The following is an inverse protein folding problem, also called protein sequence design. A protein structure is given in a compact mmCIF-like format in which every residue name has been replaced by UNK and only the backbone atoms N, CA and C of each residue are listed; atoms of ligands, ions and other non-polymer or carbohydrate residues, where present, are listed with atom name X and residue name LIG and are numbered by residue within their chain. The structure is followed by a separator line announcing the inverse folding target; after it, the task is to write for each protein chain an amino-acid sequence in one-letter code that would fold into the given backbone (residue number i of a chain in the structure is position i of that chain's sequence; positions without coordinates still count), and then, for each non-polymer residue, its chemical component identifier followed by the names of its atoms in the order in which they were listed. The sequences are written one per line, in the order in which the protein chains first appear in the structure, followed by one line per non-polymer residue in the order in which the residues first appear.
data_IF_634665625533
#
_entry.id   IF_634665625533
#
_cell.length_a   1.000
_cell.length_b   1.000
_cell.length_c   1.000
_cell.angle_alpha   90.00
_cell.angle_beta   90.00
_cell.angle_gamma   90.00
#
_symmetry.space_group_name_H-M   'P 1'
#
loop_
_entity.id
_entity.type
_entity.pdbx_description
1 polymer ?
#
# COMPACT_ATOMS: atom_id res chain seq x y z
N UNK A 1 -44.22 30.40 14.48
CA UNK A 1 -43.61 31.45 13.59
C UNK A 1 -42.35 30.72 13.49
N UNK A 2 -41.77 31.63 12.39
CA UNK A 2 -40.20 31.23 12.09
C UNK A 2 -40.12 29.42 10.99
N UNK A 3 -40.60 29.21 9.92
CA UNK A 3 -39.68 28.59 9.26
C UNK A 3 -38.24 29.08 8.14
N UNK A 4 -37.50 28.36 8.23
CA UNK A 4 -36.20 28.58 7.88
C UNK A 4 -36.34 28.08 6.52
N UNK A 5 -36.39 28.91 5.59
CA UNK A 5 -36.03 28.88 4.18
C UNK A 5 -34.81 27.77 4.24
N UNK A 6 -34.26 27.09 3.41
CA UNK A 6 -33.67 26.00 2.94
C UNK A 6 -33.54 26.26 1.51
N UNK A 7 -32.56 26.94 1.03
CA UNK A 7 -32.38 27.36 -0.12
C UNK A 7 -31.59 25.72 -1.14
N UNK A 8 -31.80 24.84 -1.31
CA UNK A 8 -31.16 24.36 -2.21
C UNK A 8 -30.85 24.77 -3.99
N UNK A 9 -29.18 24.95 -3.42
CA UNK A 9 -28.78 24.83 -4.69
C UNK A 9 -28.37 23.95 -5.61
N UNK A 10 -29.30 23.34 -6.36
CA UNK A 10 -28.73 22.63 -7.67
C UNK A 10 -28.07 22.98 -8.50
N UNK A 11 -26.80 22.63 -8.25
CA UNK A 11 -25.24 22.41 -9.56
C UNK A 11 -25.71 21.44 -10.56
N UNK A 12 -26.12 22.07 -11.37
CA UNK A 12 -26.55 21.55 -13.30
C UNK A 12 -24.86 21.80 -13.81
N UNK A 13 -24.35 20.36 -13.94
CA UNK A 13 -23.01 20.27 -14.70
C UNK A 13 -23.84 19.65 -15.56
N UNK A 14 -23.76 21.25 -16.98
CA UNK A 14 -22.98 20.62 -17.98
C UNK A 14 -22.43 19.67 -18.82
N UNK A 15 -22.57 18.36 -19.17
CA UNK A 15 -21.43 18.06 -19.97
C UNK A 15 -21.63 18.82 -21.34
N UNK A 16 -20.06 19.05 -21.66
CA UNK A 16 -19.52 19.58 -22.77
C UNK A 16 -18.83 18.16 -23.68
N UNK A 17 -19.54 17.66 -24.35
CA UNK A 17 -18.66 16.41 -25.59
C UNK A 17 -18.00 17.19 -26.82
N UNK A 18 -16.96 17.32 -26.73
CA UNK A 18 -16.28 17.72 -27.75
C UNK A 18 -15.36 16.65 -28.60
N UNK A 19 -16.26 16.33 -29.49
CA UNK A 19 -15.54 15.38 -30.47
C UNK A 19 -14.94 16.26 -31.74
N UNK A 20 -13.31 16.20 -31.96
CA UNK A 20 -12.81 16.77 -32.93
C UNK A 20 -13.14 15.75 -34.53
N UNK A 21 -13.86 16.67 -35.43
CA UNK A 21 -14.27 15.88 -36.62
C UNK A 21 -12.85 15.99 -37.46
N UNK A 22 -13.07 14.79 -38.13
CA UNK A 22 -12.27 14.09 -39.48
C UNK A 22 -12.38 15.04 -40.55
N UNK A 23 -11.49 16.04 -41.25
CA UNK A 23 -11.95 16.87 -42.46
C UNK A 23 -10.34 16.53 -43.62
N UNK A 24 -10.88 15.91 -44.03
CA UNK A 24 -10.14 14.93 -45.60
C UNK A 24 -9.79 16.38 -46.37
N UNK A 25 -8.69 16.68 -46.38
CA UNK A 25 -7.53 17.21 -47.57
C UNK A 25 -6.90 17.05 -48.87
N UNK A 26 -7.93 16.77 -49.77
CA UNK A 26 -7.15 16.33 -50.95
C UNK A 26 -5.81 17.39 -51.37
N UNK A 27 -4.72 16.92 -51.58
CA UNK A 27 -3.80 17.81 -52.48
C UNK A 27 -3.40 16.92 -53.66
N UNK A 28 -4.11 17.76 -54.76
CA UNK A 28 -3.17 17.04 -56.33
C UNK A 28 -2.15 17.51 -56.93
N UNK A 29 -1.68 16.30 -57.28
CA UNK A 29 -0.33 16.12 -58.31
C UNK A 29 -0.88 16.95 -59.35
N UNK A 30 0.84 18.18 -60.04
CA UNK A 30 1.00 18.52 -61.12
C UNK A 30 2.50 17.86 -60.87
N UNK A 31 2.24 17.66 -62.77
CA UNK A 31 3.34 17.18 -63.70
C UNK A 31 3.99 18.25 -64.37
N UNK A 32 5.15 17.93 -65.05
CA UNK A 32 6.29 17.99 -65.96
C UNK A 32 7.02 19.44 -65.49
N UNK A 33 8.54 18.81 -66.20
CA UNK A 33 9.07 19.09 -67.30
C UNK A 33 10.16 18.00 -67.57
N UNK A 34 10.38 17.32 -69.37
CA UNK A 34 11.01 16.63 -69.89
C UNK A 34 12.72 17.45 -70.27
N UNK A 35 13.36 17.08 -70.49
CA UNK A 35 14.25 17.46 -71.31
C UNK A 35 15.49 15.74 -71.24
N UNK A 36 14.93 15.54 -72.25
CA UNK A 36 15.64 14.09 -73.68
C UNK A 36 17.41 14.28 -72.93
N UNK A 37 17.93 12.89 -73.37
CA UNK A 37 18.77 12.43 -74.17
C UNK A 37 20.40 12.54 -73.25
N UNK A 38 20.18 11.11 -73.50
CA UNK A 38 21.50 10.70 -73.67
C UNK A 38 22.19 9.39 -72.70
N UNK A 39 22.32 8.33 -73.17
CA UNK A 39 22.97 7.06 -72.47
C UNK A 39 24.50 7.13 -72.43
N UNK A 40 24.97 7.20 -71.46
CA UNK A 40 26.13 6.65 -71.01
C UNK A 40 26.86 6.18 -70.28
N UNK A 41 27.05 4.74 -70.51
CA UNK A 41 27.52 3.91 -69.18
C UNK A 41 28.84 4.56 -68.87
N UNK A 42 28.54 5.17 -67.22
CA UNK A 42 30.18 5.19 -66.73
C UNK A 42 29.62 4.02 -65.24
N UNK A 43 30.91 3.64 -64.70
CA UNK A 43 30.20 2.78 -63.86
C UNK A 43 31.21 3.73 -62.78
N UNK A 44 30.28 4.07 -61.85
CA UNK A 44 30.85 4.26 -60.72
C UNK A 44 30.34 3.53 -59.76
N UNK A 45 31.33 2.72 -58.93
CA UNK A 45 30.86 2.00 -57.88
C UNK A 45 30.75 3.61 -56.71
N UNK A 46 28.85 3.03 -56.29
CA UNK A 46 28.57 4.17 -55.46
C UNK A 46 28.03 2.91 -55.16
N UNK A 47 28.39 2.22 -54.51
CA UNK A 47 28.21 1.48 -52.85
C UNK A 47 27.05 2.14 -52.32
N UNK A 48 25.97 1.73 -52.50
CA UNK A 48 24.68 2.31 -52.05
C UNK A 48 24.72 2.11 -50.44
N UNK A 49 24.93 3.21 -49.74
CA UNK A 49 25.22 3.67 -48.01
C UNK A 49 23.97 3.64 -47.94
N UNK A 50 22.71 1.91 -47.28
CA UNK A 50 22.11 2.06 -46.83
C UNK A 50 22.21 2.75 -46.01
N UNK A 51 21.23 3.45 -45.20
CA UNK A 51 21.01 4.63 -43.87
C UNK A 51 21.49 3.38 -42.97
N UNK A 52 23.13 3.60 -42.12
CA UNK A 52 23.06 2.95 -41.16
C UNK A 52 22.21 3.98 -40.36
N UNK A 53 21.75 3.14 -39.15
CA UNK A 53 21.61 3.59 -37.91
C UNK A 53 22.78 3.94 -36.99
N UNK A 54 22.19 5.14 -36.14
CA UNK A 54 23.48 5.49 -35.43
C UNK A 54 22.79 5.85 -34.40
N UNK A 55 21.51 5.84 -34.14
CA UNK A 55 20.55 6.42 -33.34
C UNK A 55 20.49 5.14 -32.41
N UNK A 56 20.37 5.54 -30.80
CA UNK A 56 20.37 4.22 -29.79
C UNK A 56 18.75 4.48 -29.36
N UNK A 57 18.09 3.46 -29.11
CA UNK A 57 16.88 3.32 -28.72
C UNK A 57 16.35 4.39 -27.61
N UNK A 58 15.55 4.76 -27.32
CA UNK A 58 14.84 5.53 -25.71
C UNK A 58 14.05 4.71 -25.47
N UNK A 59 14.06 4.85 -24.07
CA UNK A 59 14.09 3.89 -22.87
C UNK A 59 12.81 5.02 -22.07
N UNK A 60 12.03 3.99 -21.22
CA UNK A 60 11.22 4.61 -20.28
C UNK A 60 11.04 3.71 -18.81
N UNK A 61 11.20 4.48 -18.00
CA UNK A 61 11.34 3.54 -16.69
C UNK A 61 10.30 4.41 -15.75
N UNK A 62 9.83 3.11 -14.73
CA UNK A 62 8.06 3.30 -14.27
C UNK A 62 8.21 2.59 -13.15
N UNK A 63 7.91 3.06 -12.31
CA UNK A 63 6.99 2.96 -11.39
C UNK A 63 6.16 2.18 -10.96
N UNK A 64 4.80 1.25 -10.74
CA UNK A 64 3.59 1.20 -11.14
C UNK A 64 2.78 1.45 -9.60
N UNK A 65 1.67 0.83 -8.89
CA UNK A 65 0.84 1.35 -8.03
C UNK A 65 1.34 -0.06 -7.09
N UNK A 66 0.53 0.11 -5.91
CA UNK A 66 1.28 1.32 -4.75
C UNK A 66 2.60 1.55 -5.11
N UNK A 67 2.77 2.81 -4.67
CA UNK A 67 3.80 3.70 -3.96
C UNK A 67 3.12 4.67 -3.46
N UNK A 68 4.88 5.41 -2.79
CA UNK A 68 5.10 6.14 -2.07
C UNK A 68 6.40 7.36 -2.13
N UNK A 69 6.44 8.31 -1.46
CA UNK A 69 8.27 8.99 -1.38
C UNK A 69 8.51 8.88 0.24
N UNK A 70 9.58 8.58 0.70
CA UNK A 70 10.18 8.96 1.86
C UNK A 70 11.57 9.29 2.03
N UNK A 71 11.75 10.10 2.64
CA UNK A 71 12.84 10.60 2.92
C UNK A 71 13.93 10.40 3.36
N UNK A 72 15.06 9.58 2.95
CA UNK A 72 16.22 8.60 3.48
C UNK A 72 17.42 9.33 3.33
N UNK A 73 18.45 9.74 4.60
CA UNK A 73 19.29 10.34 4.53
C UNK A 73 19.70 11.69 3.77
N UNK A 74 18.65 12.39 3.95
CA UNK A 74 18.72 13.74 3.19
C UNK A 74 18.31 13.52 1.28
N UNK A 75 18.15 11.93 1.03
CA UNK A 75 17.67 11.80 -0.25
C UNK A 75 16.12 11.29 -0.18
N UNK A 76 15.25 11.43 -1.41
CA UNK A 76 13.81 11.25 -1.21
C UNK A 76 13.86 9.76 -2.41
N UNK A 77 13.50 9.00 -1.91
CA UNK A 77 13.10 7.63 -2.54
C UNK A 77 11.53 7.32 -3.06
N UNK A 78 11.72 6.36 -4.02
CA UNK A 78 10.24 5.99 -3.87
C UNK A 78 10.38 4.64 -3.53
N UNK A 79 9.26 4.72 -2.38
CA UNK A 79 9.26 3.18 -1.86
C UNK A 79 7.84 2.70 -2.54
N UNK A 80 8.39 1.16 -3.03
CA UNK A 80 7.01 0.39 -3.46
C UNK A 80 6.51 -0.42 -2.42
N UNK A 81 5.68 -1.67 -2.86
CA UNK A 81 5.10 -2.76 -2.12
C UNK A 81 6.16 -3.64 -2.94
N UNK A 82 5.89 -5.32 -2.79
CA UNK A 82 6.43 -6.17 -3.22
C UNK A 82 6.15 -6.54 -4.56
N UNK A 83 4.34 -6.40 -4.63
CA UNK A 83 3.40 -6.72 -5.62
C UNK A 83 3.03 -5.32 -6.69
N UNK A 84 4.15 -3.90 -6.46
CA UNK A 84 4.41 -3.19 -7.12
C UNK A 84 4.89 -3.58 -8.46
N UNK A 85 5.03 -3.61 -9.84
CA UNK A 85 5.40 -3.72 -10.60
C UNK A 85 6.46 -2.72 -11.46
N UNK A 86 7.71 -2.76 -11.65
CA UNK A 86 8.54 -1.83 -12.12
C UNK A 86 8.48 -2.16 -13.46
N UNK A 87 8.62 -0.92 -14.62
CA UNK A 87 8.56 -1.05 -15.76
C UNK A 87 9.71 -0.74 -16.81
N UNK A 88 10.20 -1.25 -17.58
CA UNK A 88 11.16 -0.69 -18.48
C UNK A 88 10.84 -0.80 -19.58
N UNK A 89 10.78 -0.01 -20.77
CA UNK A 89 10.55 -0.64 -21.95
C UNK A 89 11.61 0.60 -23.16
N UNK A 90 11.69 -0.03 -23.83
CA UNK A 90 12.46 0.58 -25.01
C UNK A 90 11.88 0.00 -26.17
N UNK A 91 12.05 1.57 -27.06
CA UNK A 91 11.90 1.55 -28.50
C UNK A 91 12.70 2.57 -29.54
N UNK A 92 13.06 2.31 -30.44
CA UNK A 92 13.21 2.93 -31.13
C UNK A 92 12.83 3.57 -32.76
N UNK A 93 11.73 4.55 -32.46
CA UNK A 93 11.22 4.92 -33.36
C UNK A 93 12.02 5.45 -35.23
N UNK A 94 13.24 5.89 -34.64
CA UNK A 94 14.11 6.71 -35.78
C UNK A 94 15.33 6.27 -36.51
N UNK A 95 14.81 4.83 -35.84
CA UNK A 95 16.48 3.72 -36.25
C UNK A 95 15.55 2.42 -36.49
N UNK A 96 16.08 1.38 -36.66
CA UNK A 96 15.91 -0.14 -37.13
C UNK A 96 15.15 -1.07 -35.99
N UNK A 97 14.57 -0.55 -34.33
CA UNK A 97 14.00 -1.10 -33.59
C UNK A 97 15.05 -1.68 -32.33
N UNK A 98 14.10 -1.55 -31.11
CA UNK A 98 15.05 -2.13 -29.84
C UNK A 98 15.43 -3.48 -30.29
N UNK A 99 16.25 -4.16 -30.01
CA UNK A 99 17.28 -5.69 -29.61
C UNK A 99 16.90 -5.73 -28.50
N UNK A 100 17.61 -5.62 -27.24
CA UNK A 100 17.45 -5.84 -25.96
C UNK A 100 17.46 -5.05 -25.08
N UNK A 101 16.99 -5.14 -24.01
CA UNK A 101 17.30 -4.83 -22.27
C UNK A 101 17.87 -5.47 -21.88
N UNK A 102 19.43 -5.00 -21.02
CA UNK A 102 19.81 -5.66 -19.99
C UNK A 102 19.39 -4.89 -18.99
N UNK A 103 19.78 -6.05 -17.66
CA UNK A 103 19.33 -5.22 -16.50
C UNK A 103 20.03 -6.21 -15.50
N UNK A 104 20.49 -5.37 -14.12
CA UNK A 104 21.25 -6.03 -12.62
C UNK A 104 20.39 -5.48 -11.74
N UNK A 105 19.85 -6.56 -10.76
CA UNK A 105 19.15 -5.94 -9.53
C UNK A 105 20.79 -6.01 -8.43
N UNK A 106 20.59 -4.56 -7.69
CA UNK A 106 21.53 -4.63 -6.37
C UNK A 106 20.78 -4.27 -5.42
N UNK A 107 21.25 -5.02 -4.19
CA UNK A 107 20.66 -4.78 -3.10
C UNK A 107 21.63 -4.01 -2.10
N UNK A 108 21.01 -3.42 -1.15
CA UNK A 108 22.02 -2.70 0.12
C UNK A 108 22.27 -4.07 1.37
N UNK A 109 23.40 -4.02 1.43
CA UNK A 109 23.95 -4.68 2.28
C UNK A 109 23.65 -4.68 3.87
N UNK A 110 23.58 -2.99 4.19
CA UNK A 110 23.12 -2.49 5.52
C UNK A 110 21.98 -1.49 5.07
N UNK A 111 20.87 -1.35 6.12
CA UNK A 111 20.23 0.18 6.37
C UNK A 111 21.01 1.34 6.63
N UNK A 112 21.90 0.73 6.92
CA UNK A 112 22.89 2.11 7.23
C UNK A 112 24.09 2.45 6.55
N UNK A 113 24.52 3.57 6.24
CA UNK A 113 25.43 3.80 4.95
C UNK A 113 26.89 3.39 5.94
N UNK A 114 27.97 2.56 5.35
CA UNK A 114 29.03 2.56 6.44
C UNK A 114 29.80 3.78 6.98
N UNK A 115 31.16 3.79 7.28
CA UNK A 115 31.66 5.11 7.63
C UNK A 115 32.32 6.07 6.67
N UNK A 116 32.42 5.69 6.06
CA UNK A 116 31.88 6.68 4.38
C UNK A 116 30.99 7.70 4.00
N UNK A 117 29.65 6.87 4.59
CA UNK A 117 28.31 7.42 3.85
C UNK A 117 27.36 6.71 2.93
N UNK A 118 28.72 6.03 2.44
CA UNK A 118 27.95 4.57 1.30
C UNK A 118 27.50 3.64 1.85
N UNK A 119 26.25 3.54 0.90
CA UNK A 119 25.39 2.31 1.17
C UNK A 119 26.27 1.47 0.49
N UNK A 120 26.68 0.01 0.65
CA UNK A 120 27.43 -1.04 0.14
C UNK A 120 26.02 -1.99 -0.86
N UNK A 121 26.52 -2.44 -1.94
CA UNK A 121 25.64 -2.63 -2.73
C UNK A 121 26.09 -4.20 -3.22
N UNK A 122 25.30 -5.37 -3.45
CA UNK A 122 25.51 -6.57 -3.54
C UNK A 122 24.85 -6.73 -4.60
N UNK A 123 25.11 -7.15 -6.23
CA UNK A 123 24.60 -7.68 -7.03
C UNK A 123 23.63 -9.03 -6.81
N UNK A 124 22.33 -9.31 -6.97
CA UNK A 124 21.42 -10.02 -6.68
C UNK A 124 21.42 -11.21 -8.07
N UNK A 125 21.20 -10.08 -9.15
CA UNK A 125 21.13 -11.15 -10.27
C UNK A 125 21.64 -10.07 -11.65
N UNK A 126 21.78 -10.74 -12.76
CA UNK A 126 21.42 -9.94 -14.01
C UNK A 126 20.65 -10.21 -14.69
N UNK A 127 19.76 -9.91 -15.85
CA UNK A 127 19.26 -10.88 -17.23
C UNK A 127 19.07 -10.01 -18.29
N UNK A 128 18.84 -10.31 -19.17
CA UNK A 128 18.89 -9.64 -20.60
C UNK A 128 17.37 -10.48 -21.34
N UNK A 129 16.87 -9.49 -21.73
CA UNK A 129 15.63 -9.79 -22.36
C UNK A 129 15.66 -8.88 -23.75
N UNK A 130 15.01 -10.29 -25.13
CA UNK A 130 15.56 -10.06 -26.15
C UNK A 130 14.08 -9.70 -26.78
N UNK A 131 13.80 -8.63 -28.02
CA UNK A 131 12.94 -8.53 -28.78
C UNK A 131 12.26 -9.86 -28.96
N UNK A 132 10.75 -10.00 -28.82
CA UNK A 132 10.45 -11.37 -29.30
C UNK A 132 10.77 -12.60 -27.74
N UNK A 133 11.05 -12.43 -27.47
CA UNK A 133 11.40 -13.22 -25.83
C UNK A 133 10.45 -13.75 -25.34
N UNK A 134 10.23 -14.70 -24.22
CA UNK A 134 8.72 -14.98 -23.62
C UNK A 134 8.99 -14.12 -22.63
N UNK A 135 10.03 -13.35 -22.22
CA UNK A 135 10.21 -12.84 -20.85
C UNK A 135 10.18 -11.42 -21.74
N UNK A 136 10.18 -10.86 -22.89
CA UNK A 136 9.34 -9.71 -23.18
C UNK A 136 7.62 -9.42 -23.25
N UNK A 137 6.96 -8.28 -22.54
CA UNK A 137 6.03 -8.29 -22.32
C UNK A 137 5.39 -7.22 -23.59
N UNK A 138 5.89 -6.51 -24.44
CA UNK A 138 5.42 -6.29 -25.68
C UNK A 138 5.96 -7.07 -26.85
N UNK A 139 4.97 -7.42 -27.53
CA UNK A 139 4.71 -8.59 -29.00
C UNK A 139 5.19 -7.83 -29.89
N UNK A 140 4.96 -6.08 -30.19
CA UNK A 140 5.24 -5.32 -31.24
C UNK A 140 7.33 -5.51 -31.45
N UNK A 141 7.28 -6.02 -32.75
CA UNK A 141 8.84 -6.82 -33.41
C UNK A 141 9.43 -4.69 -33.35
N UNK A 142 10.81 -4.76 -32.96
CA UNK A 142 11.45 -3.65 -32.31
C UNK A 142 10.95 -2.59 -31.05
N UNK A 143 9.94 -3.35 -30.29
CA UNK A 143 9.96 -2.62 -28.79
C UNK A 143 9.86 -3.68 -27.93
N UNK A 144 10.82 -3.68 -27.27
CA UNK A 144 10.80 -4.44 -26.04
C UNK A 144 10.54 -3.92 -24.63
N UNK A 145 9.54 -4.86 -24.15
CA UNK A 145 9.44 -3.97 -22.57
C UNK A 145 9.75 -5.33 -21.51
N UNK A 146 10.14 -4.59 -20.25
CA UNK A 146 10.20 -5.80 -19.07
C UNK A 146 9.12 -5.28 -18.10
N UNK A 147 8.84 -6.10 -17.48
CA UNK A 147 8.36 -5.93 -16.17
C UNK A 147 8.56 -7.07 -14.87
N UNK A 148 8.76 -6.35 -13.74
CA UNK A 148 10.03 -6.86 -12.74
C UNK A 148 9.45 -6.50 -11.35
N UNK A 149 9.25 -7.41 -10.38
CA UNK A 149 8.54 -7.81 -8.98
C UNK A 149 10.05 -7.90 -8.04
N UNK A 150 9.72 -6.72 -6.98
CA UNK A 150 10.97 -7.17 -6.28
C UNK A 150 10.86 -7.53 -4.41
N UNK A 151 11.60 -8.55 -4.20
CA UNK A 151 11.32 -8.76 -3.28
C UNK A 151 12.24 -9.20 -2.00
N UNK A 152 12.98 -9.54 -0.64
CA UNK A 152 12.18 -8.76 0.12
C UNK A 152 12.28 -6.88 0.48
N UNK A 153 11.71 -6.64 1.75
CA UNK A 153 11.97 -5.14 1.86
C UNK A 153 13.19 -5.03 2.09
N UNK A 154 13.64 -4.16 1.44
CA UNK A 154 15.81 -3.27 1.02
C UNK A 154 15.31 -1.83 0.22
N UNK A 155 16.87 -1.62 0.32
CA UNK A 155 17.26 -0.52 -0.26
C UNK A 155 17.45 -1.09 -1.76
N UNK A 156 17.18 -1.05 -3.20
CA UNK A 156 17.72 -1.22 -4.50
C UNK A 156 18.10 -0.60 -4.94
N UNK A 157 18.74 -1.09 -5.99
CA UNK A 157 19.12 -0.13 -7.55
C UNK A 157 19.13 -1.04 -8.43
N UNK A 158 17.86 -0.79 -9.67
CA UNK A 158 18.51 -1.16 -10.80
C UNK A 158 19.23 -0.36 -11.82
N UNK A 159 20.17 -1.37 -12.30
CA UNK A 159 20.83 -0.80 -13.41
C UNK A 159 20.72 -1.42 -15.20
N UNK A 160 20.32 -0.54 -15.83
CA UNK A 160 19.87 -1.26 -17.03
C UNK A 160 20.59 -0.74 -18.06
N UNK A 161 20.42 -1.05 -19.55
CA UNK A 161 20.95 -0.38 -20.52
C UNK A 161 20.07 -1.56 -21.83
N UNK A 162 19.83 -0.13 -22.95
CA UNK A 162 19.12 -0.67 -24.21
C UNK A 162 20.02 -0.95 -25.04
N UNK A 163 19.66 -1.63 -25.82
CA UNK A 163 20.49 -1.92 -27.76
C UNK A 163 19.55 -1.55 -28.83
N UNK A 164 19.71 -1.26 -30.08
CA UNK A 164 18.88 -1.72 -31.01
C UNK A 164 19.32 -2.71 -31.43
N UNK A 165 18.91 -2.93 -32.83
CA UNK A 165 19.41 -3.90 -33.68
C UNK A 165 20.91 -3.86 -34.42
N UNK A 166 21.24 -2.56 -34.37
CA UNK A 166 22.90 -2.33 -35.20
C UNK A 166 24.02 -2.22 -33.94
N UNK A 167 23.43 -2.38 -32.50
CA UNK A 167 24.38 -2.07 -31.30
C UNK A 167 24.49 -0.74 -31.23
N UNK A 168 23.69 0.09 -31.53
CA UNK A 168 23.26 1.33 -30.56
C UNK A 168 23.03 1.57 -29.43
N UNK A 169 23.35 2.60 -28.66
CA UNK A 169 23.25 2.85 -26.95
C UNK A 169 23.07 3.68 -26.55
N UNK A 170 22.49 4.67 -25.63
CA UNK A 170 23.20 5.45 -25.18
C UNK A 170 23.39 5.60 -23.45
N UNK A 171 24.11 4.31 -23.25
CA UNK A 171 24.79 4.07 -22.06
C UNK A 171 23.99 3.24 -21.27
N UNK A 172 24.45 3.12 -19.77
CA UNK A 172 23.71 2.60 -18.31
C UNK A 172 23.51 3.43 -17.53
N UNK A 173 22.26 3.23 -17.36
CA UNK A 173 21.11 4.03 -16.50
C UNK A 173 21.29 3.47 -14.95
N UNK A 174 20.52 4.27 -13.78
CA UNK A 174 20.44 3.57 -12.80
C UNK A 174 19.23 4.32 -12.07
N UNK A 175 18.73 3.36 -11.39
CA UNK A 175 17.39 3.73 -10.02
C UNK A 175 17.71 3.38 -9.05
N UNK A 176 17.33 4.16 -7.90
CA UNK A 176 17.67 3.68 -6.63
C UNK A 176 16.26 3.89 -6.06
N UNK A 177 15.90 3.09 -5.08
CA UNK A 177 14.00 2.82 -4.21
C UNK A 177 14.56 1.82 -3.58
N UNK A 178 13.42 2.08 -2.75
CA UNK A 178 13.32 1.36 -1.61
C UNK A 178 11.77 0.13 -1.82
N UNK A 179 11.74 -0.86 -1.43
CA UNK A 179 10.84 -2.12 -1.41
C UNK A 179 10.33 -2.12 0.12
N UNK A 180 9.21 -1.78 0.16
CA UNK A 180 8.65 -2.32 1.29
C UNK A 180 7.36 -2.91 1.76
N UNK A 181 7.77 -4.55 2.38
CA UNK A 181 6.59 -5.64 2.70
C UNK A 181 6.27 -5.96 3.24
N UNK A 182 6.70 -5.12 4.60
CA UNK A 182 6.11 -5.83 5.83
C UNK A 182 4.91 -4.94 6.33
N UNK A 183 4.52 -5.89 7.15
CA UNK A 183 3.14 -5.54 7.83
C UNK A 183 3.31 -4.45 8.70
N UNK A 184 1.88 -3.98 8.83
CA UNK A 184 1.83 -3.31 10.75
C UNK A 184 1.87 -4.10 11.12
N UNK A 185 2.35 -3.62 12.71
CA UNK A 185 1.89 -3.97 14.03
C UNK A 185 0.75 -3.55 14.71
N UNK A 186 -0.48 -3.96 15.35
CA UNK A 186 -0.99 -3.46 16.45
C UNK A 186 -0.75 -4.32 17.82
N UNK A 187 -1.07 -3.26 18.71
CA UNK A 187 -1.53 -3.78 19.93
C UNK A 187 -2.57 -3.42 20.87
N UNK A 188 -3.05 -4.19 21.24
CA UNK A 188 -4.26 -3.48 22.56
C UNK A 188 -4.05 -3.82 24.10
N UNK A 189 -3.99 -2.28 24.61
CA UNK A 189 -4.17 -2.11 25.86
C UNK A 189 -5.64 -2.21 26.84
N UNK A 190 -5.97 -3.14 27.64
CA UNK A 190 -7.22 -2.86 28.41
C UNK A 190 -7.29 -2.39 29.36
N UNK A 191 -7.48 -1.22 30.09
CA UNK A 191 -7.79 -0.46 31.09
C UNK A 191 -8.33 -1.20 31.90
N UNK A 192 -8.09 -0.42 33.48
CA UNK A 192 -9.10 -0.47 34.90
C UNK A 192 -10.41 -0.23 34.34
N UNK A 193 -11.62 -0.86 35.52
CA UNK A 193 -11.50 -1.95 36.17
C UNK A 193 -11.42 -3.03 35.35
N UNK A 194 -10.91 -4.31 35.44
CA UNK A 194 -10.99 -5.47 35.10
C UNK A 194 -10.31 -6.66 35.63
N UNK A 195 -11.18 -7.57 35.03
CA UNK A 195 -11.01 -8.85 36.24
C UNK A 195 -10.96 -10.36 35.32
N UNK A 196 -10.30 -10.94 35.32
CA UNK A 196 -10.31 -12.02 35.05
C UNK A 196 -10.49 -13.54 35.58
N UNK A 197 -11.62 -14.31 34.79
CA UNK A 197 -12.14 -15.04 35.58
C UNK A 197 -12.30 -16.27 34.40
N UNK A 198 -12.05 -17.69 34.67
CA UNK A 198 -11.72 -18.76 33.47
C UNK A 198 -11.64 -18.11 31.86
N UNK A 199 -10.37 -18.01 32.29
CA UNK A 199 -9.93 -17.23 30.93
C UNK A 199 -10.64 -16.00 30.46
N UNK A 200 -11.76 -15.79 30.53
CA UNK A 200 -12.96 -14.79 30.14
C UNK A 200 -12.52 -13.53 30.84
N UNK A 201 -12.21 -12.36 30.05
CA UNK A 201 -11.97 -10.54 30.56
C UNK A 201 -13.13 -10.14 30.60
N UNK A 202 -13.74 -9.84 32.27
CA UNK A 202 -14.45 -9.01 32.63
C UNK A 202 -13.97 -7.52 32.32
N UNK A 203 -14.72 -6.55 32.16
CA UNK A 203 -14.44 -5.22 32.11
C UNK A 203 -15.84 -4.31 32.37
N UNK A 204 -15.96 -3.07 32.62
CA UNK A 204 -17.04 -2.40 33.11
C UNK A 204 -16.80 -1.18 31.62
N UNK A 205 -18.14 -0.57 31.46
CA UNK A 205 -18.17 0.74 30.47
C UNK A 205 -17.32 1.92 30.56
N UNK A 206 -17.00 1.94 31.57
CA UNK A 206 -15.69 3.37 32.46
C UNK A 206 -14.46 2.56 31.61
N UNK A 207 -13.94 1.14 31.41
CA UNK A 207 -12.71 0.51 31.05
C UNK A 207 -12.54 0.77 30.06
N UNK A 208 -11.49 1.83 29.26
CA UNK A 208 -11.22 1.91 28.20
C UNK A 208 -10.35 1.13 27.74
N UNK A 209 -10.26 1.04 26.61
CA UNK A 209 -9.44 0.14 25.41
C UNK A 209 -8.48 1.09 24.46
N UNK A 210 -7.00 0.77 24.16
CA UNK A 210 -6.36 1.34 23.81
C UNK A 210 -5.77 0.63 22.40
N UNK A 211 -5.90 1.11 20.89
CA UNK A 211 -5.78 0.05 20.15
C UNK A 211 -4.48 1.37 19.65
N UNK A 212 -3.25 0.18 18.98
CA UNK A 212 -1.75 0.77 19.13
C UNK A 212 -1.43 0.27 17.73
N UNK A 213 -1.25 1.37 16.72
CA UNK A 213 -1.04 0.53 15.59
C UNK A 213 0.85 1.07 15.34
N UNK A 214 1.37 0.41 14.94
CA UNK A 214 2.40 1.22 14.30
C UNK A 214 3.36 0.17 13.15
N UNK A 215 4.03 0.90 12.17
CA UNK A 215 4.34 0.20 11.29
C UNK A 215 6.28 0.78 11.28
N UNK A 216 6.77 -0.98 11.15
CA UNK A 216 8.30 -0.91 11.10
C UNK A 216 8.61 -2.04 10.31
N UNK A 217 9.55 -1.74 9.04
CA UNK A 217 10.15 -2.28 7.74
C UNK A 217 11.42 -2.05 8.37
N UNK A 218 12.47 -2.43 6.98
CA UNK A 218 13.84 -2.03 7.01
C UNK A 218 14.05 -0.80 7.12
N UNK A 219 13.20 -0.15 6.76
CA UNK A 219 13.14 1.70 7.17
C UNK A 219 13.07 2.03 8.88
N UNK A 220 13.55 2.46 9.49
CA UNK A 220 13.70 2.91 10.74
C UNK A 220 12.14 3.27 11.10
N UNK A 221 11.83 3.65 10.24
CA UNK A 221 10.25 4.47 10.36
C UNK A 221 9.22 3.73 9.90
N UNK A 222 9.57 2.63 9.13
CA UNK A 222 8.54 1.59 7.94
C UNK A 222 8.17 2.42 7.06
N UNK A 223 6.87 2.54 6.11
CA UNK A 223 6.18 3.26 5.34
C UNK A 223 4.87 4.03 6.06
N UNK A 224 4.80 3.45 7.19
CA UNK A 224 3.74 4.06 7.99
C UNK A 224 2.37 3.60 7.76
N UNK A 225 1.82 3.58 9.10
CA UNK A 225 0.55 2.78 8.68
C UNK A 225 -1.09 4.37 8.40
N UNK A 226 -1.55 3.57 7.48
CA UNK A 226 -2.61 4.05 6.75
C UNK A 226 -3.71 4.60 7.54
N UNK A 227 -4.09 3.03 7.93
CA UNK A 227 -5.82 2.55 8.91
C UNK A 227 -5.48 1.53 9.64
N UNK A 228 -6.15 2.20 10.86
CA UNK A 228 -6.80 1.06 11.53
C UNK A 228 -8.41 0.63 11.43
N UNK A 229 -8.15 -1.06 11.42
CA UNK A 229 -9.62 -1.35 11.14
C UNK A 229 -10.13 -2.33 12.56
N UNK A 230 -11.54 -1.76 13.01
CA UNK A 230 -11.74 -2.57 14.59
C UNK A 230 -13.45 -3.21 13.75
N UNK A 231 -13.59 -4.53 13.79
CA UNK A 231 -14.49 -5.14 13.56
C UNK A 231 -15.01 -5.61 15.09
N UNK A 232 -16.56 -4.72 15.61
CA UNK A 232 -17.36 -4.73 16.90
C UNK A 232 -18.31 -5.66 16.48
N UNK A 233 -18.24 -7.17 17.78
CA UNK A 233 -19.58 -8.13 17.57
C UNK A 233 -19.95 -8.23 18.86
N UNK A 234 -21.12 -8.24 19.04
CA UNK A 234 -21.70 -8.52 20.46
C UNK A 234 -22.55 -10.14 20.51
N UNK A 235 -22.91 -10.51 21.55
CA UNK A 235 -23.76 -11.41 22.09
C UNK A 235 -24.52 -11.45 23.04
N UNK A 236 -25.40 -11.63 23.37
CA UNK A 236 -26.18 -11.69 24.60
C UNK A 236 -26.06 -12.40 25.93
N UNK A 237 -25.13 -13.85 25.69
CA UNK A 237 -24.87 -14.85 26.70
C UNK A 237 -23.79 -15.65 26.05
N UNK A 238 -22.37 -15.15 26.40
CA UNK A 238 -21.17 -16.08 26.08
C UNK A 238 -20.93 -17.41 26.27
N UNK A 239 -22.00 -17.93 27.13
CA UNK A 239 -21.80 -19.62 27.77
C UNK A 239 -23.20 -20.36 26.57
N UNK A 240 -23.97 -19.64 26.04
CA UNK A 240 -24.74 -19.99 25.31
C UNK A 240 -23.94 -20.32 23.73
N UNK A 241 -24.13 -21.46 23.36
CA UNK A 241 -23.09 -22.04 21.62
C UNK A 241 -23.92 -21.81 20.57
N UNK A 242 -25.27 -21.63 20.91
CA UNK A 242 -25.83 -21.86 19.96
C UNK A 242 -26.72 -20.25 18.97
N UNK A 243 -25.89 -19.09 20.14
CA UNK A 243 -26.59 -17.87 19.90
C UNK A 243 -25.18 -17.53 19.55
N UNK A 244 -24.95 -17.12 17.51
CA UNK A 244 -23.88 -16.30 17.11
C UNK A 244 -23.77 -14.75 17.32
N UNK A 245 -22.56 -14.51 16.99
CA UNK A 245 -22.18 -13.18 17.32
C UNK A 245 -22.71 -12.44 15.66
N UNK A 246 -23.55 -11.80 16.59
CA UNK A 246 -23.96 -10.51 16.15
C UNK A 246 -23.25 -9.27 15.33
N UNK A 247 -23.00 -8.73 14.37
CA UNK A 247 -22.17 -7.72 13.57
C UNK A 247 -22.58 -6.29 14.42
N UNK A 248 -21.77 -5.75 14.69
CA UNK A 248 -22.48 -4.18 15.55
C UNK A 248 -22.49 -3.11 14.34
N UNK A 249 -20.86 -2.97 14.74
CA UNK A 249 -20.34 -2.04 13.28
C UNK A 249 -18.79 -2.39 13.10
N UNK A 250 -18.16 -1.65 12.30
CA UNK A 250 -16.67 -1.69 12.02
C UNK A 250 -16.28 -0.19 12.18
N UNK A 251 -15.29 0.09 12.82
CA UNK A 251 -14.73 1.13 12.75
C UNK A 251 -13.55 1.28 11.91
N UNK A 252 -13.51 2.39 11.31
CA UNK A 252 -11.83 2.43 10.42
C UNK A 252 -11.36 3.87 10.80
N UNK A 253 -10.41 4.18 11.61
CA UNK A 253 -10.00 5.29 11.67
C UNK A 253 -8.35 5.24 10.11
N UNK A 254 -8.11 6.44 10.34
CA UNK A 254 -7.20 6.73 9.37
C UNK A 254 -6.24 7.55 10.15
N UNK A 255 -4.71 7.44 9.28
CA UNK A 255 -4.14 7.89 10.30
C UNK A 255 -3.66 9.77 10.28
N UNK A 256 -3.79 10.29 10.99
CA UNK A 256 -3.72 11.73 11.30
C UNK A 256 -5.11 11.86 11.36
N UNK A 257 -6.08 11.10 10.98
CA UNK A 257 -7.87 11.27 11.41
C UNK A 257 -8.44 12.07 12.62
N UNK A 258 -9.36 12.60 12.52
CA UNK A 258 -10.39 12.64 13.79
C UNK A 258 -10.65 12.04 15.33
N UNK A 259 -10.35 10.40 14.65
CA UNK A 259 -10.31 9.51 15.56
C UNK A 259 -9.08 9.02 16.16
N UNK A 260 -8.03 9.46 15.66
CA UNK A 260 -6.70 9.10 15.62
C UNK A 260 -5.85 10.06 17.18
N UNK A 261 -5.70 9.73 18.04
CA UNK A 261 -5.21 10.45 19.28
C UNK A 261 -3.80 10.32 18.97
N UNK A 262 -3.06 10.18 18.16
CA UNK A 262 -1.68 10.34 17.81
C UNK A 262 -1.33 10.72 16.55
N UNK A 263 -0.92 12.10 16.33
CA UNK A 263 -0.79 12.54 15.66
C UNK A 263 0.67 12.30 15.13
N UNK A 264 1.56 11.61 15.55
CA UNK A 264 2.51 11.12 14.77
C UNK A 264 2.08 10.15 13.35
N UNK A 265 3.26 10.45 12.22
CA UNK A 265 2.89 10.24 10.96
C UNK A 265 3.01 8.58 10.97
N UNK A 266 2.55 7.78 10.73
CA UNK A 266 2.34 6.75 10.27
C UNK A 266 1.98 5.47 11.78
N UNK A 267 1.27 6.57 12.33
CA UNK A 267 1.33 5.95 13.92
C UNK A 267 -0.16 6.25 14.32
N UNK A 268 -1.25 5.54 14.77
CA UNK A 268 -2.62 5.57 14.79
C UNK A 268 -2.52 4.93 16.23
N UNK A 269 -3.37 5.82 17.31
CA UNK A 269 -4.09 5.31 18.35
C UNK A 269 -5.39 5.82 18.46
N UNK A 270 -6.02 4.67 18.88
CA UNK A 270 -7.50 5.18 19.20
C UNK A 270 -7.89 4.66 20.57
N UNK A 271 -8.95 5.27 21.37
CA UNK A 271 -9.58 4.76 22.46
C UNK A 271 -11.28 4.50 21.93
N UNK A 272 -11.25 3.44 22.82
CA UNK A 272 -12.48 2.73 22.72
C UNK A 272 -13.35 2.81 24.31
N UNK A 273 -14.34 2.69 23.72
CA UNK A 273 -15.59 2.01 25.02
C UNK A 273 -16.76 1.63 24.89
N UNK A 274 -16.88 0.78 25.76
CA UNK A 274 -18.07 0.24 25.38
C UNK A 274 -19.41 0.62 26.10
N UNK A 275 -20.54 1.02 25.60
CA UNK A 275 -21.73 1.61 25.63
C UNK A 275 -22.63 0.85 26.11
N UNK A 276 -23.21 -0.36 26.25
CA UNK A 276 -23.80 -1.20 25.81
C UNK A 276 -23.20 -2.44 27.40
N UNK A 277 -23.36 -3.14 28.17
CA UNK A 277 -23.29 -4.39 28.87
C UNK A 277 -23.82 -5.55 28.07
N UNK A 278 -22.66 -6.11 27.55
CA UNK A 278 -22.54 -7.45 26.70
C UNK A 278 -21.63 -8.15 26.68
N UNK A 279 -21.38 -9.12 25.81
CA UNK A 279 -20.86 -10.08 25.12
C UNK A 279 -20.37 -9.37 24.47
N UNK A 280 -18.36 -9.19 24.12
CA UNK A 280 -18.09 -8.49 22.52
C UNK A 280 -16.85 -9.17 22.34
N UNK A 281 -16.61 -9.39 20.75
CA UNK A 281 -15.41 -9.62 20.12
C UNK A 281 -15.28 -8.76 19.66
N UNK A 282 -14.00 -8.55 19.74
CA UNK A 282 -13.37 -7.64 18.80
C UNK A 282 -12.03 -8.07 17.79
N UNK A 283 -12.80 -7.75 16.57
CA UNK A 283 -11.24 -8.69 15.43
C UNK A 283 -10.34 -6.69 14.85
N UNK A 284 -9.57 -6.64 14.87
CA UNK A 284 -8.89 -5.72 14.53
C UNK A 284 -7.55 -6.24 13.67
N UNK A 285 -7.12 -5.19 12.29
CA UNK A 285 -5.72 -4.67 11.77
C UNK A 285 -5.44 -4.22 11.43
N UNK A 286 -4.24 -3.66 11.00
CA UNK A 286 -4.06 -2.31 10.09
C UNK A 286 -3.36 -2.47 8.98
N UNK A 287 -3.11 -1.50 8.16
CA UNK A 287 -3.35 -1.71 6.28
C UNK A 287 -1.76 -0.50 6.56
N UNK A 288 -0.88 -0.54 6.02
CA UNK A 288 0.29 0.34 6.01
C UNK A 288 0.17 1.24 4.54
N UNK A 289 0.71 2.35 4.20
CA UNK A 289 0.50 3.10 2.91
C UNK A 289 0.92 2.43 2.02
N UNK A 290 1.27 1.29 1.87
CA UNK A 290 1.26 0.22 0.49
C UNK A 290 0.84 -0.39 0.28
N UNK A 291 -0.69 -0.45 1.18
CA UNK A 291 -1.46 -1.69 1.36
C UNK A 291 -1.34 -2.74 1.70
N UNK A 292 0.45 -3.10 2.85
CA UNK A 292 0.38 -4.35 3.27
C UNK A 292 -0.54 -4.41 4.39
N UNK A 293 -1.07 -5.29 4.91
CA UNK A 293 -2.11 -5.65 5.98
C UNK A 293 -1.50 -6.86 6.46
N UNK A 294 -1.60 -6.96 8.11
CA UNK A 294 -1.61 -7.75 8.77
C UNK A 294 -2.72 -8.93 9.14
N UNK A 295 -2.58 -9.53 9.59
CA UNK A 295 -3.41 -10.94 10.29
C UNK A 295 -4.57 -10.04 10.93
N UNK A 296 -5.98 -10.47 11.00
CA UNK A 296 -6.73 -10.17 11.78
C UNK A 296 -6.63 -10.76 13.81
N UNK A 297 -5.96 -9.92 14.37
CA UNK A 297 -6.41 -10.18 15.76
C UNK A 297 -7.27 -10.31 16.28
N UNK A 298 -8.22 -10.79 17.72
CA UNK A 298 -9.46 -10.99 18.33
C UNK A 298 -9.11 -11.09 19.66
N UNK A 299 -9.84 -10.44 20.24
CA UNK A 299 -10.02 -10.66 21.57
C UNK A 299 -11.87 -10.91 21.54
N UNK A 300 -12.09 -11.33 23.31
CA UNK A 300 -13.22 -11.14 23.71
C UNK A 300 -13.26 -11.03 24.78
N UNK A 301 -14.38 -9.91 25.22
CA UNK A 301 -14.98 -9.50 26.74
C UNK A 301 -16.32 -9.59 27.10
N UNK A 302 -16.44 -9.43 28.54
CA UNK A 302 -17.98 -9.54 29.13
C UNK A 302 -17.77 -8.07 29.67
N UNK A 303 -18.63 -7.11 28.92
CA UNK A 303 -18.83 -5.66 29.89
C UNK A 303 -19.82 -5.74 31.10
N UNK A 304 -19.39 -5.71 32.08
CA UNK A 304 -20.52 -5.41 33.07
C UNK A 304 -20.20 -4.72 34.28
N UNK A 305 -21.55 -3.76 34.45
CA UNK A 305 -21.08 -2.67 35.58
C UNK A 305 -22.09 -2.81 36.42
N UNK A 306 -22.79 -4.05 36.63
CA UNK A 306 -23.39 -4.21 37.61
C UNK A 306 -23.20 -4.21 39.40
N UNK A 307 -23.66 -3.33 39.90
CA UNK A 307 -23.19 -3.66 41.29
C UNK A 307 -23.78 -4.95 42.43
N UNK A 308 -22.91 -5.54 42.65
CA UNK A 308 -22.93 -6.43 43.71
C UNK A 308 -24.80 -6.11 44.39
N UNK A 309 -25.90 -7.09 45.05
CA UNK A 309 -26.45 -6.97 45.69
C UNK A 309 -26.02 -7.73 46.59
N UNK A 310 -25.96 -7.04 47.96
CA UNK A 310 -25.87 -7.17 49.46
C UNK A 310 -27.41 -7.83 50.06
N UNK A 311 -27.65 -9.21 50.41
CA UNK A 311 -28.74 -9.83 50.86
C UNK A 311 -27.82 -10.20 52.32
N UNK A 312 -28.44 -9.31 53.22
CA UNK A 312 -28.32 -9.85 54.93
C UNK A 312 -29.59 -11.05 55.00
N UNK A 313 -29.05 -11.76 55.47
CA UNK A 313 -29.88 -13.06 56.30
C UNK A 313 -29.60 -12.10 57.88
N UNK A 314 -30.86 -11.88 58.40
CA UNK A 314 -30.80 -11.58 59.92
C UNK A 314 -31.47 -13.34 60.58
N UNK A 315 -30.61 -14.15 60.91
CA UNK A 315 -31.25 -15.13 61.81
C UNK A 315 -32.30 -14.48 62.64
N UNK A 316 -33.00 -15.44 63.34
CA UNK A 316 -33.18 -14.85 64.37
C UNK A 316 -32.69 -15.06 65.35
N UNK A 317 -32.89 -14.03 66.55
CA UNK A 317 -32.51 -14.02 67.79
C UNK A 317 -32.20 -15.19 68.29
N UNK A 318 -31.53 -16.33 68.77
CA UNK A 318 -31.24 -17.19 69.63
C UNK A 318 -31.12 -16.94 70.94
N UNK A 319 -32.65 -16.05 71.49
CA UNK A 319 -32.90 -15.83 73.02
C UNK A 319 -33.64 -16.80 73.77
N UNK A 320 -32.29 -17.79 74.58
CA UNK A 320 -33.10 -18.87 75.56
C UNK A 320 -33.47 -18.30 76.38
N UNK A 321 -34.39 -17.92 77.13
CA UNK A 321 -35.41 -16.95 78.28
C UNK A 321 -34.90 -18.89 79.08
N UNK A 322 -34.00 -18.19 80.26
CA UNK A 322 -33.87 -19.19 81.34
C UNK A 322 -35.31 -19.26 81.90
N UNK A 323 -35.62 -19.61 82.77
CA UNK A 323 -37.16 -19.48 83.46
C UNK A 323 -36.09 -19.60 84.79
N UNK A 324 -36.36 -18.30 86.12
CA UNK A 324 -35.76 -18.73 87.56
C UNK A 324 -34.48 -18.28 87.70
N UNK A 325 -33.78 -17.32 87.10
CA UNK A 325 -33.00 -16.48 88.07
C UNK A 325 -33.73 -15.51 88.33
N UNK A 326 -34.20 -15.45 89.77
CA UNK A 326 -34.62 -14.62 90.58
C UNK A 326 -33.28 -13.56 90.76
N UNK A 327 -33.15 -12.00 90.16
CA UNK A 327 -32.58 -11.03 90.66
C UNK A 327 -32.84 -10.75 91.89
N UNK A 328 -32.11 -11.09 93.33
CA UNK A 328 -32.27 -10.28 94.10
C UNK A 328 -30.95 -9.79 94.34
#
# INVERSE_FOLDING_TARGET
MNKKNITVFVAIVFFLLITPVCTAGIFSLSSKIQSTGTVACSSTNGIGIGNIDTTPPLYTFEFGKPKTTECWYGKTYVVISYATPIWINSTDPDGVGAEKIQYSLWRATSPYPNHHGIIDMVQVYEKTVLDGSVDDKNPVAGEVSVKIFINPSCLYQICFQCWDYEGNTDGQHSNDFLVDGCTPVTSLTVGQPQYMKNNVRWVTNATLLWFNATDKSYLPKGTGVETLIIEVFWKRNLSDPNESWQWNRTITIQDNDANDSNQDYGKITYDFSFNDQCCYTLKWHAIDVLGNSEVKKKTTLLVDSTSPQIITKIGDPNSTIIPDEAYG
#
